data_IF_560481048926
#
_entry.id   IF_560481048926
#
_cell.length_a   1.000
_cell.length_b   1.000
_cell.length_c   1.000
_cell.angle_alpha   90.00
_cell.angle_beta   90.00
_cell.angle_gamma   90.00
#
_symmetry.space_group_name_H-M   'P 1'
#
loop_
_entity.id
_entity.type
_entity.pdbx_description
1 polymer ?
#
# COMPACT_ATOMS: atom_id res chain seq x y z
N UNK A 1 -16.43 -26.94 4.35
CA UNK A 1 -15.65 -26.26 2.85
C UNK A 1 -15.97 -25.10 3.21
N UNK A 2 -14.88 -24.17 3.47
CA UNK A 2 -14.76 -22.66 3.03
C UNK A 2 -16.15 -22.74 2.26
N UNK A 3 -16.66 -21.60 2.46
CA UNK A 3 -17.59 -20.64 1.61
C UNK A 3 -16.59 -19.77 0.28
N UNK A 4 -17.10 -20.31 -0.77
CA UNK A 4 -16.44 -20.07 -2.21
C UNK A 4 -16.15 -19.10 -2.64
N UNK A 5 -16.44 -18.21 -1.80
CA UNK A 5 -15.82 -16.53 -1.84
C UNK A 5 -14.79 -16.43 -1.09
N UNK A 6 -14.35 -17.34 -0.27
CA UNK A 6 -13.19 -17.35 0.40
C UNK A 6 -11.65 -17.16 -0.39
N UNK A 7 -10.71 -16.91 -0.26
CA UNK A 7 -9.48 -17.42 -0.76
C UNK A 7 -7.92 -16.94 -0.32
N UNK A 8 -6.82 -17.46 -0.01
CA UNK A 8 -6.03 -17.53 0.71
C UNK A 8 -6.22 -17.05 2.39
N UNK A 9 -7.17 -17.76 2.90
CA UNK A 9 -7.41 -17.41 4.06
C UNK A 9 -7.96 -18.54 4.91
N UNK A 10 -7.46 -18.89 6.19
CA UNK A 10 -7.75 -20.17 6.87
C UNK A 10 -9.38 -19.91 8.34
N UNK A 11 -10.01 -20.32 7.22
CA UNK A 11 -11.66 -20.56 7.90
C UNK A 11 -11.69 -20.48 9.65
N UNK A 12 -12.45 -20.07 10.58
CA UNK A 12 -12.76 -21.35 12.00
C UNK A 12 -12.71 -22.59 11.47
N UNK A 13 -13.81 -22.89 10.58
CA UNK A 13 -13.59 -24.33 10.00
C UNK A 13 -12.60 -25.08 10.01
N UNK A 14 -11.55 -24.23 9.33
CA UNK A 14 -10.60 -24.77 8.45
C UNK A 14 -9.48 -24.94 9.93
N UNK A 15 -9.14 -24.05 10.88
CA UNK A 15 -8.43 -23.98 11.95
C UNK A 15 -9.10 -24.81 13.17
N UNK A 16 -10.51 -25.24 13.26
CA UNK A 16 -10.58 -25.68 14.53
C UNK A 16 -11.46 -27.05 14.22
N UNK A 17 -12.39 -27.31 12.64
CA UNK A 17 -12.93 -27.91 12.99
C UNK A 17 -12.40 -29.87 13.09
N UNK A 18 -11.24 -29.66 12.68
CA UNK A 18 -10.95 -31.04 13.20
C UNK A 18 -10.71 -31.07 14.63
N UNK A 19 -10.19 -30.57 15.70
CA UNK A 19 -10.04 -30.13 16.79
C UNK A 19 -11.42 -30.15 17.50
N UNK A 20 -12.43 -29.63 17.21
CA UNK A 20 -13.80 -29.33 17.91
C UNK A 20 -14.89 -30.43 16.95
N UNK A 21 -14.26 -31.71 16.14
CA UNK A 21 -15.11 -32.26 15.82
C UNK A 21 -16.65 -31.61 15.07
N UNK A 22 -16.27 -31.01 14.54
CA UNK A 22 -17.89 -29.94 14.21
C UNK A 22 -18.82 -30.73 13.12
N UNK A 23 -19.97 -30.71 13.34
CA UNK A 23 -21.30 -31.13 12.75
C UNK A 23 -21.31 -30.77 11.11
N UNK A 24 -21.22 -31.76 10.28
CA UNK A 24 -21.69 -30.88 8.46
C UNK A 24 -22.64 -29.96 8.72
N UNK A 25 -23.70 -29.79 10.06
CA UNK A 25 -24.65 -28.50 10.05
C UNK A 25 -23.60 -27.37 10.64
N UNK A 26 -22.63 -27.79 11.61
CA UNK A 26 -21.95 -26.86 12.75
C UNK A 26 -21.11 -25.90 11.27
N UNK A 27 -20.68 -27.03 10.57
CA UNK A 27 -19.41 -26.05 9.51
C UNK A 27 -20.08 -25.13 8.17
N UNK A 28 -21.56 -25.05 7.91
CA UNK A 28 -22.24 -24.31 7.26
C UNK A 28 -22.48 -23.35 7.74
N UNK A 29 -22.78 -23.36 9.07
CA UNK A 29 -23.17 -22.39 10.11
C UNK A 29 -22.15 -21.31 10.51
N UNK A 30 -21.10 -22.01 10.83
CA UNK A 30 -19.82 -21.33 10.97
C UNK A 30 -19.46 -20.94 9.70
N UNK A 31 -19.06 -21.45 8.31
CA UNK A 31 -18.35 -21.10 7.06
C UNK A 31 -19.57 -19.78 6.76
N UNK A 32 -21.02 -19.53 6.83
CA UNK A 32 -21.46 -18.36 6.47
C UNK A 32 -21.37 -17.02 7.33
N UNK A 33 -21.19 -17.50 8.84
CA UNK A 33 -21.10 -16.84 9.56
C UNK A 33 -18.95 -16.07 9.30
N UNK A 34 -18.60 -16.81 8.68
CA UNK A 34 -17.21 -16.38 8.59
C UNK A 34 -17.34 -15.73 7.19
N UNK A 35 -18.17 -16.02 5.98
CA UNK A 35 -18.48 -14.92 5.32
C UNK A 35 -19.39 -13.72 5.35
N UNK A 36 -20.23 -13.95 5.97
CA UNK A 36 -21.02 -12.43 6.32
C UNK A 36 -19.82 -11.45 7.22
N UNK A 37 -19.26 -12.40 8.35
CA UNK A 37 -18.44 -11.44 8.78
C UNK A 37 -17.31 -10.68 8.11
N UNK A 38 -16.98 -11.33 7.14
CA UNK A 38 -15.53 -10.81 6.45
C UNK A 38 -16.45 -9.75 5.17
N UNK A 39 -17.46 -10.30 4.61
CA UNK A 39 -18.10 -9.11 4.05
C UNK A 39 -18.49 -8.05 4.43
N UNK A 40 -19.02 -7.58 5.67
CA UNK A 40 -19.47 -7.01 6.56
C UNK A 40 -18.35 -6.13 7.26
N UNK A 41 -17.62 -6.52 7.70
CA UNK A 41 -15.94 -6.13 7.82
C UNK A 41 -15.40 -5.32 6.57
N UNK A 42 -15.79 -5.62 5.16
CA UNK A 42 -15.18 -5.51 3.97
C UNK A 42 -15.84 -3.94 3.49
N UNK A 43 -17.09 -3.80 4.00
CA UNK A 43 -17.91 -2.92 3.35
C UNK A 43 -18.49 -1.94 4.40
N UNK A 44 -18.38 -2.49 5.25
CA UNK A 44 -19.47 -1.77 6.70
C UNK A 44 -18.68 -0.93 7.31
N UNK A 45 -18.81 0.78 7.66
CA UNK A 45 -18.44 1.47 8.57
C UNK A 45 -19.36 3.01 8.67
N UNK A 46 -19.86 3.61 9.09
CA UNK A 46 -20.05 3.34 10.82
C UNK A 46 -21.22 2.66 11.42
N UNK A 47 -21.62 2.43 10.81
CA UNK A 47 -23.34 1.54 11.53
C UNK A 47 -22.76 0.11 11.38
N UNK A 48 -21.78 -0.46 11.68
CA UNK A 48 -21.12 -1.31 12.62
C UNK A 48 -21.92 -1.37 14.10
N UNK A 49 -22.48 -2.19 14.84
CA UNK A 49 -23.00 -1.80 16.15
C UNK A 49 -21.56 -1.75 16.82
N UNK A 50 -20.33 -1.80 16.01
CA UNK A 50 -18.99 -2.24 16.71
C UNK A 50 -18.43 -0.87 17.02
N UNK A 51 -17.72 -0.22 18.04
CA UNK A 51 -17.17 1.16 18.05
C UNK A 51 -15.58 0.98 17.59
N UNK A 52 -15.03 -0.59 17.47
CA UNK A 52 -13.55 -1.06 16.98
C UNK A 52 -13.71 -2.13 16.65
N UNK A 53 -12.65 -2.52 15.84
CA UNK A 53 -12.22 -3.76 15.88
C UNK A 53 -12.31 -5.14 16.89
N UNK A 54 -11.78 -5.17 17.84
CA UNK A 54 -12.07 -5.76 19.30
C UNK A 54 -13.46 -5.92 19.69
N UNK A 55 -14.42 -4.90 19.47
CA UNK A 55 -16.29 -5.53 19.58
C UNK A 55 -16.40 -6.30 18.70
N UNK A 56 -16.11 -5.79 17.34
CA UNK A 56 -16.33 -6.48 16.16
C UNK A 56 -15.98 -8.39 16.21
N UNK A 57 -14.56 -8.26 16.53
CA UNK A 57 -14.00 -9.76 16.85
C UNK A 57 -14.51 -10.43 18.34
N UNK A 58 -14.97 -10.16 18.87
CA UNK A 58 -15.86 -10.32 20.23
C UNK A 58 -17.29 -11.30 19.71
N UNK A 59 -18.21 -10.29 18.83
CA UNK A 59 -19.04 -10.30 18.32
C UNK A 59 -19.38 -11.41 17.32
N UNK A 60 -18.58 -11.09 16.67
CA UNK A 60 -18.43 -12.64 15.59
C UNK A 60 -17.82 -13.88 16.65
N UNK A 61 -17.01 -13.69 17.58
CA UNK A 61 -16.51 -15.21 18.20
C UNK A 61 -17.77 -15.50 19.05
N UNK A 62 -18.73 -14.63 19.60
CA UNK A 62 -19.64 -15.02 20.33
C UNK A 62 -21.21 -15.66 19.34
N UNK A 63 -21.24 -15.44 17.93
CA UNK A 63 -21.94 -15.94 17.12
C UNK A 63 -21.17 -17.66 16.76
N UNK A 64 -20.19 -17.46 16.87
CA UNK A 64 -19.46 -19.02 16.56
C UNK A 64 -19.88 -19.82 17.95
N UNK A 65 -19.87 -19.06 19.31
CA UNK A 65 -19.78 -19.99 20.29
C UNK A 65 -21.10 -20.31 20.57
N UNK A 66 -22.08 -19.61 20.06
CA UNK A 66 -23.50 -20.10 20.07
C UNK A 66 -24.23 -21.65 19.43
N UNK A 67 -22.99 -21.36 17.93
CA UNK A 67 -23.04 -22.81 17.26
C UNK A 67 -22.96 -24.00 18.01
N UNK A 68 -21.72 -23.19 18.75
CA UNK A 68 -20.61 -24.42 19.49
C UNK A 68 -21.55 -25.46 20.59
N UNK A 69 -21.27 -26.49 20.48
CA UNK A 69 -21.91 -27.62 22.15
C UNK A 69 -20.98 -26.82 23.25
N UNK A 70 -21.44 -27.03 24.42
CA UNK A 70 -20.48 -27.00 25.96
C UNK A 70 -19.32 -27.62 25.47
N UNK A 71 -19.44 -28.73 25.37
CA UNK A 71 -17.93 -29.11 25.17
C UNK A 71 -17.10 -29.06 24.42
N UNK A 72 -17.88 -28.44 22.93
CA UNK A 72 -16.80 -27.84 22.21
C UNK A 72 -16.66 -26.58 22.34
N UNK A 73 -17.12 -25.50 23.14
CA UNK A 73 -16.45 -24.65 23.90
C UNK A 73 -15.42 -24.83 24.86
N UNK A 74 -15.58 -25.27 25.55
CA UNK A 74 -14.41 -25.90 26.66
C UNK A 74 -13.12 -26.31 25.92
N UNK A 75 -13.19 -27.13 24.92
CA UNK A 75 -12.21 -27.55 23.96
C UNK A 75 -11.57 -26.21 22.70
N UNK A 76 -12.02 -25.64 23.10
CA UNK A 76 -11.50 -24.50 22.35
C UNK A 76 -11.36 -23.25 23.09
N UNK A 77 -11.24 -23.71 24.51
CA UNK A 77 -11.01 -22.62 25.37
C UNK A 77 -9.76 -22.97 26.05
N UNK A 78 -9.64 -24.78 26.18
CA UNK A 78 -8.44 -25.11 26.36
C UNK A 78 -7.31 -25.22 25.51
N UNK A 79 -7.53 -24.88 23.89
CA UNK A 79 -6.93 -24.32 22.91
C UNK A 79 -6.10 -23.38 23.00
N UNK A 80 -7.24 -22.02 23.40
CA UNK A 80 -6.48 -21.16 23.61
C UNK A 80 -5.83 -20.93 24.38
N UNK A 81 -5.99 -21.18 25.47
CA UNK A 81 -4.85 -20.94 26.82
C UNK A 81 -3.46 -21.77 26.76
N UNK A 82 -3.89 -22.94 25.92
CA UNK A 82 -2.15 -23.70 25.57
C UNK A 82 -1.36 -22.97 24.63
N UNK A 83 -2.20 -22.48 23.63
CA UNK A 83 -0.94 -21.68 22.50
C UNK A 83 -1.08 -19.98 23.19
N UNK A 84 -1.89 -19.90 24.03
CA UNK A 84 -1.04 -18.56 25.11
C UNK A 84 0.43 -18.39 25.62
N UNK A 85 0.08 -20.11 26.01
CA UNK A 85 1.01 -20.58 27.05
C UNK A 85 2.67 -20.94 26.24
N UNK A 86 2.08 -21.02 24.77
CA UNK A 86 3.04 -21.42 23.92
C UNK A 86 4.26 -20.23 23.63
N UNK A 87 3.18 -18.86 23.45
CA UNK A 87 3.60 -17.81 22.87
C UNK A 87 3.91 -17.17 24.30
N UNK A 88 3.87 -17.73 25.26
CA UNK A 88 4.69 -16.58 26.27
C UNK A 88 5.55 -17.36 26.69
N UNK A 89 6.16 -19.05 26.35
CA UNK A 89 7.57 -19.63 26.20
C UNK A 89 8.67 -19.50 25.38
N UNK A 90 7.69 -18.87 24.11
CA UNK A 90 8.40 -18.45 22.72
C UNK A 90 9.24 -16.93 22.77
N UNK A 91 8.20 -15.61 23.45
CA UNK A 91 8.69 -14.76 23.66
C UNK A 91 9.69 -14.75 24.94
N UNK A 92 9.53 -15.17 25.76
CA UNK A 92 10.75 -15.70 26.75
C UNK A 92 12.06 -16.10 26.28
N UNK A 93 12.06 -17.15 25.69
CA UNK A 93 12.71 -18.03 25.00
C UNK A 93 13.75 -16.88 23.85
N UNK A 94 12.60 -15.88 23.01
CA UNK A 94 13.32 -14.76 21.94
C UNK A 94 13.97 -13.81 22.83
N UNK A 95 13.44 -13.64 24.28
CA UNK A 95 13.53 -12.37 24.77
C UNK A 95 15.44 -12.84 25.82
N UNK A 96 15.50 -14.45 25.94
CA UNK A 96 16.40 -14.62 26.56
C UNK A 96 17.59 -14.61 25.12
N UNK A 97 17.51 -15.44 24.36
CA UNK A 97 18.59 -15.03 22.81
C UNK A 97 18.61 -13.83 22.44
N UNK A 98 17.98 -12.90 22.81
CA UNK A 98 18.03 -11.41 22.57
C UNK A 98 19.26 -10.86 23.38
N UNK A 99 19.25 -10.84 24.94
CA UNK A 99 19.88 -10.68 25.80
C UNK A 99 21.15 -11.55 25.68
N UNK A 100 21.27 -12.93 25.02
CA UNK A 100 22.71 -13.33 24.43
C UNK A 100 23.28 -12.52 23.35
N UNK A 101 22.61 -12.78 22.42
CA UNK A 101 22.88 -11.52 21.22
C UNK A 101 23.50 -10.40 21.86
N UNK A 102 23.14 -9.48 22.47
CA UNK A 102 23.30 -8.22 22.87
C UNK A 102 24.82 -8.33 23.54
N UNK A 103 25.20 -9.42 24.56
CA UNK A 103 25.86 -9.42 25.71
C UNK A 103 27.27 -10.01 24.25
N UNK A 104 26.74 -10.89 22.88
CA UNK A 104 28.07 -11.09 21.86
C UNK A 104 28.31 -10.09 21.16
N UNK A 105 26.97 -9.20 20.58
CA UNK A 105 27.64 -7.98 20.04
C UNK A 105 28.29 -6.64 20.97
N UNK A 106 28.19 -6.66 22.36
CA UNK A 106 29.05 -5.99 23.23
C UNK A 106 30.58 -6.28 23.32
N UNK A 107 30.76 -7.88 23.18
CA UNK A 107 32.18 -8.45 23.44
C UNK A 107 33.03 -8.38 21.92
N UNK A 108 32.17 -8.73 21.15
CA UNK A 108 32.49 -8.27 19.54
C UNK A 108 32.98 -6.69 19.31
N UNK A 109 32.23 -5.61 19.43
CA UNK A 109 32.52 -4.76 19.67
C UNK A 109 33.62 -3.89 20.62
N UNK A 110 33.90 -4.43 21.70
CA UNK A 110 34.59 -4.03 22.61
C UNK A 110 36.29 -4.66 21.70
N UNK A 111 36.22 -5.94 21.15
CA UNK A 111 37.23 -6.65 20.53
C UNK A 111 37.92 -5.71 19.64
N UNK A 112 37.24 -5.02 18.44
CA UNK A 112 36.90 -4.80 17.17
C UNK A 112 37.58 -3.03 17.89
N UNK A 113 37.53 -2.27 18.69
CA UNK A 113 37.90 -0.92 19.42
C UNK A 113 38.79 -1.21 20.65
N UNK A 114 39.35 -2.32 20.78
CA UNK A 114 40.57 -2.25 21.90
C UNK A 114 41.75 -1.29 21.82
N UNK A 115 41.93 -0.40 20.82
CA UNK A 115 43.00 0.17 20.87
C UNK A 115 42.45 1.65 21.35
N UNK A 116 41.06 1.49 21.75
CA UNK A 116 40.43 2.76 22.50
C UNK A 116 41.03 2.89 23.95
N UNK A 117 41.53 1.58 24.60
CA UNK A 117 41.52 1.47 25.51
C UNK A 117 40.66 2.07 26.79
N UNK A 118 39.39 1.73 26.74
CA UNK A 118 38.05 1.89 27.49
C UNK A 118 38.32 1.51 28.80
N UNK A 119 38.05 2.45 29.89
CA UNK A 119 37.74 2.31 30.79
C UNK A 119 36.30 1.20 31.28
N UNK A 120 36.35 0.54 32.00
CA UNK A 120 34.71 -0.44 32.31
C UNK A 120 33.78 0.44 32.61
N UNK A 121 33.59 1.65 33.02
CA UNK A 121 32.62 2.58 32.98
C UNK A 121 32.06 3.33 31.34
N UNK A 122 33.41 3.23 30.35
CA UNK A 122 33.17 3.67 29.39
C UNK A 122 32.98 2.66 28.16
N UNK A 123 33.13 1.61 28.53
CA UNK A 123 32.66 0.34 27.79
C UNK A 123 31.27 -0.22 27.82
N UNK A 124 30.91 0.32 28.50
CA UNK A 124 29.16 0.06 28.43
C UNK A 124 28.40 0.90 27.91
N UNK A 125 28.76 2.40 27.90
CA UNK A 125 28.38 3.63 27.54
C UNK A 125 28.44 3.52 25.60
N UNK A 126 30.02 3.55 25.75
CA UNK A 126 30.51 3.03 24.37
C UNK A 126 29.87 2.24 23.56
N UNK A 127 29.65 1.28 23.91
CA UNK A 127 28.30 -0.28 23.31
C UNK A 127 27.61 0.05 23.17
N UNK A 128 26.75 0.74 24.01
CA UNK A 128 25.20 1.21 23.84
C UNK A 128 24.98 2.38 22.70
N UNK A 129 25.79 3.41 22.67
CA UNK A 129 25.99 4.28 21.78
C UNK A 129 25.70 3.68 20.43
N UNK A 130 26.87 3.06 20.03
CA UNK A 130 26.90 2.13 18.82
C UNK A 130 25.62 1.63 18.13
N UNK A 131 25.31 0.75 19.10
CA UNK A 131 24.46 -0.16 19.11
C UNK A 131 22.85 0.97 18.54
N UNK A 132 22.64 1.54 19.55
CA UNK A 132 21.31 2.93 19.30
C UNK A 132 21.37 3.36 18.30
N UNK A 133 22.79 4.00 18.21
CA UNK A 133 22.98 4.68 16.87
C UNK A 133 22.94 4.42 15.43
N UNK A 134 22.98 3.08 14.94
CA UNK A 134 23.11 2.01 14.45
C UNK A 134 21.18 1.55 13.96
N UNK A 135 20.51 1.66 15.26
CA UNK A 135 19.24 1.27 15.33
C UNK A 135 18.66 2.73 14.64
N UNK A 136 18.56 3.86 15.55
CA UNK A 136 18.13 4.83 15.07
C UNK A 136 18.62 5.84 13.65
N UNK A 137 19.64 5.18 12.93
CA UNK A 137 20.10 5.39 11.40
C UNK A 137 19.24 4.31 10.41
N UNK A 138 19.01 3.00 11.34
CA UNK A 138 18.40 2.31 10.42
C UNK A 138 16.82 2.72 10.70
N UNK A 139 16.37 3.25 11.09
CA UNK A 139 14.66 4.23 11.66
C UNK A 139 14.88 5.06 10.76
N UNK A 140 15.79 6.09 10.88
CA UNK A 140 15.68 7.39 9.90
C UNK A 140 15.65 6.72 8.19
N UNK A 141 16.60 5.89 8.12
CA UNK A 141 16.47 5.20 6.86
C UNK A 141 15.28 4.50 6.30
N UNK A 142 14.16 4.17 6.81
CA UNK A 142 12.51 3.41 6.91
C UNK A 142 12.32 4.41 6.59
N UNK A 143 12.07 5.16 7.11
CA UNK A 143 10.95 6.63 7.73
C UNK A 143 11.15 7.52 6.71
N UNK A 144 12.09 7.41 5.97
CA UNK A 144 12.52 9.16 5.13
C UNK A 144 13.08 8.64 3.82
N UNK A 145 12.91 7.74 3.47
CA UNK A 145 13.78 7.34 2.05
C UNK A 145 13.38 8.02 0.90
N UNK A 146 14.26 8.76 0.78
CA UNK A 146 13.84 9.63 -1.01
C UNK A 146 13.85 8.62 -1.63
N UNK A 147 13.47 8.11 -2.77
CA UNK A 147 13.06 7.54 -4.31
C UNK A 147 14.54 8.00 -4.50
N UNK A 148 15.44 6.67 -4.81
CA UNK A 148 16.18 6.86 -5.75
C UNK A 148 17.78 6.84 -4.58
N UNK A 149 17.56 7.14 -3.50
CA UNK A 149 19.05 7.54 -3.03
C UNK A 149 19.50 6.60 -2.31
N UNK A 150 20.67 5.41 -2.39
CA UNK A 150 21.22 4.58 -1.72
C UNK A 150 22.16 5.31 -0.38
N UNK A 151 21.58 5.84 0.91
CA UNK A 151 22.16 5.95 1.87
C UNK A 151 23.03 5.08 2.63
N UNK A 152 24.31 5.15 3.07
CA UNK A 152 25.20 4.32 3.63
C UNK A 152 24.91 4.35 5.20
N UNK A 153 23.83 3.83 5.88
CA UNK A 153 23.10 3.53 6.75
C UNK A 153 24.30 3.42 8.03
N UNK A 154 25.47 2.53 7.48
CA UNK A 154 26.70 2.68 8.94
C UNK A 154 27.59 3.84 8.69
N UNK A 155 27.85 4.34 7.48
CA UNK A 155 28.30 5.79 7.71
C UNK A 155 27.19 6.92 8.82
N UNK A 156 26.50 7.14 8.45
CA UNK A 156 25.56 7.76 9.49
C UNK A 156 25.13 7.65 10.48
N UNK A 157 25.20 6.24 10.89
CA UNK A 157 25.36 5.52 12.16
C UNK A 157 26.53 5.93 12.69
N UNK A 158 27.82 5.82 12.30
CA UNK A 158 29.46 6.49 12.07
C UNK A 158 29.37 7.41 13.17
N UNK A 159 28.46 8.56 12.21
CA UNK A 159 28.27 10.02 12.13
C UNK A 159 27.49 10.74 13.60
N UNK A 160 26.35 9.59 13.65
CA UNK A 160 25.57 9.52 14.83
C UNK A 160 26.46 9.49 16.07
N UNK A 161 26.56 8.44 16.30
CA UNK A 161 27.45 7.78 17.36
C UNK A 161 28.74 8.48 18.01
N UNK A 162 29.63 9.18 16.62
CA UNK A 162 30.80 10.20 16.85
C UNK A 162 30.14 11.47 17.70
N UNK A 163 28.99 11.78 17.73
CA UNK A 163 28.59 12.85 18.30
C UNK A 163 27.90 12.66 19.84
N UNK A 164 27.22 11.76 20.27
CA UNK A 164 27.03 10.99 21.10
C UNK A 164 28.37 10.84 21.98
N UNK A 165 29.21 9.86 21.21
CA UNK A 165 30.61 9.50 22.09
C UNK A 165 31.66 10.99 22.86
N UNK A 166 31.31 12.21 22.35
CA UNK A 166 32.21 13.35 22.56
C UNK A 166 31.92 13.09 23.94
N UNK A 167 30.81 12.98 24.69
CA UNK A 167 30.66 12.89 26.34
C UNK A 167 31.30 12.02 26.92
N UNK A 168 31.46 10.77 26.26
CA UNK A 168 31.85 9.65 26.99
C UNK A 168 33.65 9.86 26.86
N UNK A 169 33.72 9.95 25.83
CA UNK A 169 35.44 10.17 24.88
C UNK A 169 36.37 10.86 25.04
N UNK A 170 37.44 10.96 25.94
CA UNK A 170 38.43 12.16 25.65
C UNK A 170 38.74 12.05 24.22
N UNK A 171 39.42 13.74 23.48
CA UNK A 171 39.67 14.10 21.98
C UNK A 171 40.64 13.31 21.82
N UNK A 172 41.52 12.27 22.50
CA UNK A 172 42.31 11.40 21.98
C UNK A 172 42.12 10.05 21.40
N UNK A 173 41.06 9.41 22.30
CA UNK A 173 39.87 8.73 22.19
C UNK A 173 38.89 8.51 20.87
N UNK A 174 38.57 9.61 20.33
CA UNK A 174 37.41 10.13 19.62
C UNK A 174 38.24 10.24 18.53
N UNK A 175 39.34 10.75 18.88
CA UNK A 175 40.22 10.79 17.09
C UNK A 175 40.48 9.48 16.66
N UNK A 176 40.87 8.38 17.75
CA UNK A 176 41.21 6.76 17.15
C UNK A 176 40.29 6.68 17.04
N UNK A 177 38.47 6.70 17.54
CA UNK A 177 37.33 6.19 17.40
C UNK A 177 36.92 6.51 15.52
N UNK A 178 37.25 7.43 15.08
CA UNK A 178 37.02 7.68 14.30
C UNK A 178 37.97 6.75 13.16
N UNK A 179 39.55 7.34 13.12
CA UNK A 179 40.13 6.24 12.65
C UNK A 179 40.06 4.73 12.44
N UNK A 180 39.31 4.24 13.76
CA UNK A 180 38.67 2.59 13.52
C UNK A 180 37.99 2.58 12.77
N UNK A 181 36.84 3.44 13.09
CA UNK A 181 35.42 3.48 12.30
C UNK A 181 35.44 3.58 11.12
N UNK A 182 36.57 4.83 9.79
CA UNK A 182 36.71 4.69 8.98
C UNK A 182 37.18 3.65 8.27
N UNK A 183 38.47 2.67 9.01
CA UNK A 183 38.64 1.41 8.48
C UNK A 183 37.66 0.29 8.32
N UNK A 184 37.05 0.50 9.27
CA UNK A 184 36.07 -0.45 9.08
C UNK A 184 34.94 -0.44 8.10
N UNK A 185 34.66 0.92 8.23
CA UNK A 185 33.69 1.17 7.02
C UNK A 185 34.38 0.68 5.64
N UNK A 186 35.53 1.42 5.00
CA UNK A 186 36.35 0.71 4.14
C UNK A 186 36.14 -0.92 3.80
N UNK A 187 36.44 -1.65 4.81
CA UNK A 187 36.55 -2.96 4.84
C UNK A 187 35.27 -3.57 4.60
N UNK A 188 34.01 -2.68 4.98
CA UNK A 188 32.89 -3.46 4.99
C UNK A 188 32.63 -3.21 3.30
N UNK A 189 32.58 -2.08 3.51
CA UNK A 189 32.28 -1.98 1.34
C UNK A 189 33.21 -2.48 0.16
N UNK A 190 34.38 -2.63 1.03
CA UNK A 190 35.14 -3.97 0.10
C UNK A 190 34.66 -5.16 -0.19
N UNK A 191 34.35 -5.72 1.50
CA UNK A 191 33.93 -6.98 1.58
C UNK A 191 32.31 -7.23 0.82
N UNK A 192 31.81 -5.87 0.48
CA UNK A 192 30.57 -5.85 0.46
C UNK A 192 30.03 -5.95 -1.24
N UNK A 193 31.31 -4.92 -2.10
CA UNK A 193 31.81 -4.72 -3.33
C UNK A 193 32.13 -6.43 -3.39
N UNK A 194 33.03 -6.81 -3.11
CA UNK A 194 33.77 -8.42 -3.44
C UNK A 194 32.72 -9.34 -3.40
N UNK A 195 31.85 -9.42 -2.36
CA UNK A 195 30.67 -10.76 -2.31
C UNK A 195 29.73 -9.95 -4.09
N UNK A 196 29.07 -9.03 -3.77
CA UNK A 196 28.16 -8.88 -5.26
C UNK A 196 29.08 -8.96 -6.21
N UNK A 197 29.98 -9.03 -6.64
CA UNK A 197 30.73 -9.53 -7.42
C UNK A 197 30.82 -10.83 -7.85
N UNK A 198 30.94 -11.10 -6.44
CA UNK A 198 30.64 -12.66 -6.49
C UNK A 198 29.26 -13.52 -6.49
N UNK A 199 28.17 -13.20 -6.52
CA UNK A 199 27.12 -13.27 -6.58
C UNK A 199 26.63 -13.21 -8.00
N UNK A 200 26.73 -12.05 -8.82
CA UNK A 200 27.09 -11.48 -9.80
C UNK A 200 27.95 -12.83 -10.96
N UNK A 201 28.92 -13.34 -10.72
CA UNK A 201 29.92 -14.41 -11.29
C UNK A 201 28.85 -15.35 -10.56
N UNK A 202 28.05 -15.91 -9.89
CA UNK A 202 27.45 -17.21 -9.77
C UNK A 202 26.10 -17.07 -9.95
N UNK A 203 25.01 -15.92 -10.42
CA UNK A 203 24.04 -15.75 -10.93
C UNK A 203 23.96 -15.75 -12.37
N UNK A 204 25.44 -15.09 -12.91
CA UNK A 204 25.53 -15.64 -14.67
C UNK A 204 25.75 -16.64 -15.26
N UNK A 205 26.12 -17.50 -14.32
CA UNK A 205 27.07 -18.73 -14.67
C UNK A 205 25.85 -20.02 -14.30
N UNK A 206 25.09 -19.50 -13.32
CA UNK A 206 24.05 -20.76 -13.03
C UNK A 206 22.39 -20.87 -13.40
N UNK A 207 22.07 -19.34 -13.73
CA UNK A 207 20.61 -19.10 -14.00
C UNK A 207 20.55 -18.89 -15.73
N UNK A 208 22.05 -18.15 -15.94
CA UNK A 208 22.26 -17.85 -17.56
C UNK A 208 23.65 -18.53 -18.15
N UNK A 209 23.96 -19.75 -17.91
CA UNK A 209 25.42 -20.22 -18.45
C UNK A 209 25.78 -19.28 -19.64
N UNK A 210 26.17 -17.95 -18.82
CA UNK A 210 26.95 -17.13 -18.82
C UNK A 210 28.80 -17.03 -17.94
N UNK A 211 29.32 -17.39 -18.00
CA UNK A 211 30.70 -17.53 -17.56
C UNK A 211 31.59 -15.85 -17.62
N UNK A 212 31.51 -15.08 -16.79
CA UNK A 212 32.24 -13.77 -16.59
C UNK A 212 33.39 -13.69 -16.08
N UNK A 213 34.18 -12.66 -16.49
CA UNK A 213 35.24 -12.27 -16.15
C UNK A 213 34.92 -11.61 -14.37
N UNK A 214 35.76 -11.45 -13.58
CA UNK A 214 35.55 -10.41 -12.61
C UNK A 214 35.48 -9.05 -13.05
N UNK A 215 35.84 -8.41 -13.95
CA UNK A 215 36.14 -6.87 -14.51
C UNK A 215 34.53 -7.29 -15.10
N UNK A 216 33.77 -8.15 -15.78
CA UNK A 216 32.44 -7.90 -16.29
C UNK A 216 31.66 -8.32 -15.33
N UNK A 217 31.54 -9.06 -14.24
CA UNK A 217 30.67 -8.68 -12.80
C UNK A 217 30.59 -7.78 -12.30
N UNK A 218 31.82 -6.74 -12.25
CA UNK A 218 32.49 -5.91 -11.29
C UNK A 218 31.42 -4.89 -12.28
N UNK A 219 31.32 -4.37 -13.42
CA UNK A 219 30.87 -3.73 -14.92
C UNK A 219 29.14 -3.72 -14.26
N UNK A 220 28.44 -5.09 -14.18
CA UNK A 220 27.10 -5.23 -14.02
C UNK A 220 26.95 -5.14 -12.66
N UNK A 221 27.84 -5.94 -11.52
CA UNK A 221 27.53 -5.27 -9.83
C UNK A 221 27.07 -4.08 -9.91
N UNK A 222 28.07 -3.19 -10.46
CA UNK A 222 27.76 -1.44 -10.24
C UNK A 222 26.54 -0.74 -11.22
N UNK A 223 26.45 -1.61 -12.13
CA UNK A 223 25.19 -0.97 -12.76
C UNK A 223 23.73 -1.88 -11.94
N UNK A 224 24.15 -2.50 -11.35
CA UNK A 224 22.95 -3.14 -10.85
C UNK A 224 22.66 -2.27 -9.27
N UNK A 225 23.89 -1.70 -9.17
CA UNK A 225 23.70 -0.90 -7.35
C UNK A 225 23.28 0.44 -7.41
N UNK A 226 23.32 0.93 -8.80
CA UNK A 226 23.32 1.96 -9.09
C UNK A 226 22.18 3.00 -9.07
N UNK A 227 21.91 3.65 -10.06
CA UNK A 227 20.00 4.65 -9.90
C UNK A 227 19.43 3.43 -10.56
N UNK A 228 18.89 2.41 -10.20
CA UNK A 228 18.01 1.90 -10.35
C UNK A 228 16.51 1.97 -10.51
N UNK A 229 15.85 1.91 -11.45
CA UNK A 229 14.10 2.16 -11.55
C UNK A 229 13.85 3.22 -11.86
N UNK A 230 14.20 4.45 -11.67
CA UNK A 230 14.14 6.11 -11.86
C UNK A 230 14.53 6.99 -13.24
N UNK A 231 13.88 7.33 -14.05
CA UNK A 231 14.77 8.71 -14.84
C UNK A 231 15.18 9.43 -14.54
N UNK A 232 15.48 10.74 -14.85
CA UNK A 232 16.18 11.99 -15.10
C UNK A 232 15.09 13.15 -13.85
N UNK A 233 13.62 12.47 -14.20
CA UNK A 233 12.96 13.12 -13.24
C UNK A 233 12.29 12.40 -12.10
N UNK A 234 12.92 11.63 -11.89
CA UNK A 234 12.52 11.03 -10.70
C UNK A 234 11.54 9.81 -10.75
N UNK A 235 10.82 9.44 -12.20
CA UNK A 235 9.63 8.86 -12.69
C UNK A 235 9.96 7.31 -12.29
N UNK A 236 9.53 6.52 -12.53
CA UNK A 236 9.84 4.84 -12.50
C UNK A 236 9.66 4.49 -13.65
N UNK A 237 10.90 3.72 -14.11
CA UNK A 237 11.19 3.06 -15.31
C UNK A 237 10.26 2.18 -15.61
N UNK A 238 9.96 1.94 -16.76
CA UNK A 238 9.01 0.72 -17.49
C UNK A 238 10.22 -0.73 -18.29
N UNK A 239 9.67 -1.75 -17.39
CA UNK A 239 10.34 -3.05 -18.08
C UNK A 239 11.50 -2.78 -19.11
N UNK A 240 10.56 -2.10 -20.29
CA UNK A 240 11.24 -1.99 -21.73
C UNK A 240 12.53 -0.64 -21.54
N UNK A 241 11.73 0.32 -20.80
CA UNK A 241 13.50 1.31 -20.46
C UNK A 241 14.78 0.48 -19.72
N UNK A 242 13.98 -0.39 -18.42
CA UNK A 242 15.26 -0.54 -17.82
C UNK A 242 16.05 -1.91 -18.34
N UNK A 243 14.97 -2.95 -19.42
CA UNK A 243 15.81 -3.50 -20.28
C UNK A 243 16.15 -2.93 -21.30
N UNK A 244 16.41 -1.95 -22.09
CA UNK A 244 17.05 -1.19 -22.83
C UNK A 244 18.36 -0.71 -22.43
N UNK A 245 18.39 0.21 -21.55
CA UNK A 245 19.51 0.29 -20.45
C UNK A 245 20.43 -0.61 -19.97
N UNK A 246 19.99 -1.59 -19.58
CA UNK A 246 20.70 -3.18 -19.14
C UNK A 246 21.39 -3.93 -20.44
N UNK A 247 20.34 -3.93 -22.18
CA UNK A 247 20.91 -4.47 -22.83
C UNK A 247 22.25 -3.61 -23.91
N UNK A 248 22.15 -2.04 -23.39
CA UNK A 248 22.97 -1.40 -23.88
C UNK A 248 24.60 -1.53 -22.59
N UNK A 249 24.39 -2.03 -21.64
CA UNK A 249 25.41 -2.06 -20.76
C UNK A 249 25.82 -3.28 -20.97
N UNK A 250 25.47 -5.03 -21.37
CA UNK A 250 26.07 -6.15 -21.95
C UNK A 250 26.42 -5.62 -23.41
N UNK A 251 25.85 -5.18 -24.18
CA UNK A 251 26.64 -4.84 -25.40
C UNK A 251 28.16 -4.12 -25.23
N UNK A 252 28.28 -3.33 -24.37
CA UNK A 252 29.37 -3.17 -23.93
C UNK A 252 30.59 -3.66 -23.02
N UNK A 253 29.93 -4.63 -22.59
CA UNK A 253 30.62 -5.36 -21.30
C UNK A 253 30.69 -6.87 -21.79
N UNK A 254 29.78 -7.85 -22.16
CA UNK A 254 29.98 -9.33 -22.56
C UNK A 254 30.74 -8.92 -23.83
N UNK A 255 31.14 -10.12 -24.07
CA UNK A 255 32.28 -10.54 -25.46
C UNK A 255 30.44 -11.07 -26.35
N UNK A 256 30.91 -11.42 -27.73
CA UNK A 256 29.87 -11.70 -28.87
C UNK A 256 29.24 -13.01 -28.40
N UNK A 257 30.01 -13.83 -27.78
CA UNK A 257 29.37 -15.59 -27.65
C UNK A 257 28.32 -15.14 -26.19
N UNK A 258 29.05 -14.22 -24.91
CA UNK A 258 28.10 -14.48 -24.30
C UNK A 258 26.93 -13.32 -23.97
N UNK A 259 27.19 -12.44 -25.27
CA UNK A 259 26.16 -11.34 -25.61
C UNK A 259 25.04 -12.05 -26.06
N UNK A 260 25.43 -13.17 -27.15
CA UNK A 260 24.09 -14.17 -27.89
C UNK A 260 23.43 -15.26 -26.63
N UNK A 261 24.00 -15.24 -26.31
CA UNK A 261 23.65 -16.12 -24.94
C UNK A 261 22.51 -14.88 -23.67
N UNK A 262 23.10 -14.03 -23.65
CA UNK A 262 22.33 -13.31 -22.75
C UNK A 262 20.53 -12.39 -23.65
N UNK A 263 21.17 -12.17 -24.93
CA UNK A 263 20.07 -11.42 -25.68
C UNK A 263 18.88 -12.60 -25.44
N UNK A 264 19.08 -14.07 -25.89
CA UNK A 264 18.24 -15.14 -26.17
C UNK A 264 17.73 -15.15 -24.38
N UNK A 265 18.18 -15.26 -23.57
CA UNK A 265 17.59 -15.17 -22.75
C UNK A 265 16.77 -13.60 -21.92
N UNK A 266 17.37 -12.67 -22.24
CA UNK A 266 16.66 -11.07 -22.42
C UNK A 266 15.20 -11.37 -23.57
N UNK A 267 15.51 -12.02 -24.51
CA UNK A 267 13.98 -12.24 -25.28
C UNK A 267 13.31 -13.04 -24.67
N UNK A 268 13.56 -14.22 -24.07
CA UNK A 268 12.46 -14.74 -23.06
C UNK A 268 11.74 -14.29 -22.02
N UNK A 269 12.66 -12.94 -21.23
CA UNK A 269 12.01 -12.06 -20.67
C UNK A 269 10.87 -11.31 -21.00
N UNK A 270 11.27 -10.71 -21.98
CA UNK A 270 10.67 -10.02 -22.82
C UNK A 270 9.41 -10.54 -22.75
N UNK A 271 9.52 -12.08 -23.38
CA UNK A 271 8.62 -13.08 -24.65
C UNK A 271 7.03 -12.88 -22.82
N UNK A 272 8.15 -13.29 -21.52
CA UNK A 272 6.84 -13.58 -20.72
C UNK A 272 6.60 -12.38 -19.77
N UNK A 273 7.10 -11.05 -19.75
CA UNK A 273 6.35 -10.00 -19.72
C UNK A 273 5.48 -9.65 -20.38
N UNK A 274 5.55 -10.11 -21.71
CA UNK A 274 4.32 -9.63 -23.12
C UNK A 274 3.44 -10.47 -22.38
N UNK A 275 3.40 -11.75 -22.22
CA UNK A 275 2.17 -12.54 -21.47
C UNK A 275 1.78 -11.86 -20.28
N UNK A 276 2.28 -11.57 -19.42
CA UNK A 276 2.29 -11.20 -18.02
C UNK A 276 1.08 -10.03 -18.68
N UNK A 277 1.32 -9.16 -19.07
CA UNK A 277 0.47 -8.20 -19.99
C UNK A 277 -0.84 -8.75 -20.44
N UNK A 278 -1.17 -9.59 -21.16
CA UNK A 278 -1.62 -10.39 -21.85
C UNK A 278 -2.79 -10.67 -20.90
N UNK A 279 -2.10 -11.47 -19.83
CA UNK A 279 -3.26 -11.82 -19.29
C UNK A 279 -3.72 -11.09 -17.88
N UNK A 280 -3.14 -9.86 -17.81
CA UNK A 280 -3.52 -9.02 -16.89
C UNK A 280 -4.62 -8.00 -17.42
N UNK A 281 -4.56 -7.84 -18.69
CA UNK A 281 -5.49 -7.46 -19.74
C UNK A 281 -6.57 -8.13 -19.63
N UNK A 282 -6.70 -9.09 -19.60
CA UNK A 282 -7.62 -10.25 -19.84
C UNK A 282 -8.58 -10.09 -17.77
N UNK A 283 -8.00 -9.96 -17.30
CA UNK A 283 -8.04 -10.10 -15.74
C UNK A 283 -8.57 -8.48 -15.64
N UNK A 284 -8.37 -7.55 -16.01
CA UNK A 284 -9.00 -6.33 -16.11
C UNK A 284 -9.86 -6.21 -16.67
N UNK A 285 -10.69 -6.50 -17.44
CA UNK A 285 -12.64 -6.70 -18.09
C UNK A 285 -13.05 -7.04 -16.82
N UNK A 286 -13.08 -7.68 -16.13
CA UNK A 286 -13.31 -7.43 -14.67
C UNK A 286 -13.81 -6.90 -14.02
N UNK A 287 -12.51 -5.72 -13.71
CA UNK A 287 -12.85 -5.08 -12.98
C UNK A 287 -12.88 -3.22 -13.68
N UNK A 288 -13.38 -3.51 -15.21
CA UNK A 288 -13.71 -2.15 -15.92
C UNK A 288 -15.47 -2.68 -15.97
N UNK A 289 -15.84 -3.72 -15.89
CA UNK A 289 -17.28 -4.03 -15.79
C UNK A 289 -17.87 -3.21 -14.59
N UNK A 290 -16.72 -4.05 -13.38
CA UNK A 290 -17.01 -3.45 -12.10
C UNK A 290 -17.08 -2.18 -11.93
N UNK A 291 -16.34 -1.34 -12.68
CA UNK A 291 -16.05 0.35 -12.58
C UNK A 291 -17.76 1.13 -13.36
N UNK A 292 -17.48 0.07 -14.53
CA UNK A 292 -18.90 1.08 -15.50
C UNK A 292 -20.20 0.40 -14.80
N UNK A 293 -20.65 -0.68 -14.22
CA UNK A 293 -21.65 -0.56 -13.23
C UNK A 293 -21.89 0.16 -12.37
N UNK A 294 -20.77 0.36 -11.64
CA UNK A 294 -21.25 1.20 -10.66
C UNK A 294 -21.32 2.90 -11.37
N UNK A 295 -20.65 3.31 -12.36
CA UNK A 295 -21.26 4.91 -12.94
C UNK A 295 -22.68 4.59 -13.42
N UNK A 296 -23.17 3.13 -14.28
CA UNK A 296 -24.19 3.11 -14.54
C UNK A 296 -25.40 3.38 -13.17
N UNK A 297 -25.01 2.76 -12.16
CA UNK A 297 -25.81 2.18 -10.94
C UNK A 297 -25.97 4.14 -10.38
N UNK A 298 -24.90 4.60 -10.29
CA UNK A 298 -24.45 6.34 -9.90
C UNK A 298 -25.27 7.23 -10.47
N UNK A 299 -25.10 7.01 -12.05
CA UNK A 299 -25.75 8.16 -13.51
C UNK A 299 -27.40 8.12 -12.87
N UNK A 300 -28.13 6.33 -12.94
CA UNK A 300 -29.48 6.37 -12.52
C UNK A 300 -29.98 6.68 -11.08
N UNK A 301 -29.22 6.36 -9.99
CA UNK A 301 -30.04 5.86 -8.80
C UNK A 301 -29.45 7.09 -8.02
N UNK A 302 -28.54 7.84 -8.09
CA UNK A 302 -27.70 8.52 -7.06
C UNK A 302 -27.94 9.86 -7.31
N UNK A 303 -26.95 10.34 -8.50
CA UNK A 303 -27.36 11.67 -9.44
C UNK A 303 -28.13 12.10 -9.19
N UNK A 304 -29.47 11.78 -9.65
CA UNK A 304 -30.85 12.58 -9.71
C UNK A 304 -31.41 13.12 -8.97
N UNK A 305 -31.20 12.11 -7.48
CA UNK A 305 -31.22 12.86 -6.17
C UNK A 305 -30.50 13.62 -5.52
N UNK A 306 -29.31 13.67 -5.81
CA UNK A 306 -28.26 14.27 -5.42
C UNK A 306 -28.57 16.13 -6.16
N UNK A 307 -28.45 15.81 -7.63
CA UNK A 307 -28.79 17.05 -8.55
C UNK A 307 -30.65 17.66 -7.79
N UNK A 308 -31.12 17.16 -7.65
CA UNK A 308 -32.77 17.33 -7.03
C UNK A 308 -32.14 18.13 -5.75
N UNK A 309 -31.41 18.06 -4.84
CA UNK A 309 -30.79 18.40 -3.33
C UNK A 309 -29.58 19.75 -3.91
N UNK A 310 -29.44 19.52 -4.83
CA UNK A 310 -28.29 20.52 -5.52
C UNK A 310 -29.58 22.05 -6.17
N UNK A 311 -30.17 21.74 -6.81
CA UNK A 311 -31.30 22.60 -7.42
C UNK A 311 -32.21 22.90 -6.31
N UNK A 312 -33.01 22.55 -5.63
CA UNK A 312 -33.36 22.81 -4.10
C UNK A 312 -32.15 23.91 -3.49
N UNK A 313 -30.74 23.87 -3.20
CA UNK A 313 -29.86 24.86 -2.15
C UNK A 313 -30.15 25.90 -3.78
N UNK A 314 -30.01 26.00 -4.97
CA UNK A 314 -29.47 27.03 -5.56
C UNK A 314 -30.70 28.36 -5.33
N UNK A 315 -31.58 27.94 -4.69
CA UNK A 315 -32.65 29.26 -4.27
C UNK A 315 -32.03 29.58 -3.61
N UNK A 316 -30.99 29.73 -2.79
CA UNK A 316 -30.37 29.86 -1.28
C UNK A 316 -29.14 30.25 -1.48
N UNK A 317 -28.45 30.26 -2.25
CA UNK A 317 -27.21 30.67 -2.86
C UNK A 317 -27.03 32.00 -3.62
N UNK A 318 -26.18 32.65 -2.86
CA UNK A 318 -25.78 34.09 -3.28
C UNK A 318 -25.48 33.76 -4.98
N UNK A 319 -25.63 34.95 -6.09
CA UNK A 319 -24.80 35.09 -6.95
C UNK A 319 -23.48 34.96 -7.21
N UNK A 320 -22.14 35.56 -6.08
CA UNK A 320 -21.48 35.51 -6.17
C UNK A 320 -20.52 33.77 -5.53
N UNK A 321 -21.39 33.22 -4.80
CA UNK A 321 -21.02 31.59 -4.33
C UNK A 321 -21.42 30.85 -5.31
N UNK A 322 -22.33 30.95 -6.13
CA UNK A 322 -22.85 30.38 -7.34
C UNK A 322 -21.55 30.16 -8.44
N UNK A 323 -21.01 31.65 -8.80
CA UNK A 323 -19.88 31.87 -9.74
C UNK A 323 -18.38 31.01 -9.06
N UNK A 324 -18.20 31.19 -7.50
CA UNK A 324 -17.14 30.51 -6.67
C UNK A 324 -17.65 28.84 -7.30
N UNK A 325 -18.77 28.43 -6.67
CA UNK A 325 -18.73 27.35 -6.36
C UNK A 325 -18.48 26.85 -8.21
N UNK A 326 -18.56 27.38 -9.62
CA UNK A 326 -18.68 26.99 -10.94
C UNK A 326 -17.27 27.04 -10.76
N UNK A 327 -16.44 28.41 -10.63
CA UNK A 327 -14.89 27.57 -10.57
C UNK A 327 -13.93 27.00 -9.87
N UNK A 328 -14.52 26.43 -9.13
CA UNK A 328 -14.26 25.58 -7.54
C UNK A 328 -14.63 23.71 -8.54
N UNK A 329 -15.77 24.08 -9.04
CA UNK A 329 -15.85 22.59 -9.94
C UNK A 329 -15.14 22.14 -11.17
N UNK A 330 -15.37 23.39 -11.71
CA UNK A 330 -13.71 23.71 -12.47
C UNK A 330 -12.97 22.75 -12.63
N UNK A 331 -12.41 23.39 -11.70
CA UNK A 331 -10.70 23.06 -11.01
C UNK A 331 -10.76 21.49 -10.60
N UNK A 332 -11.98 21.18 -9.67
CA UNK A 332 -12.34 19.88 -9.49
C UNK A 332 -11.93 18.32 -11.01
N UNK A 333 -12.78 19.37 -12.11
CA UNK A 333 -12.98 18.49 -13.24
C UNK A 333 -11.43 18.61 -14.41
N UNK A 334 -10.69 19.75 -14.17
CA UNK A 334 -9.36 19.82 -14.35
C UNK A 334 -8.54 19.02 -13.78
N UNK A 335 -8.78 18.57 -12.64
CA UNK A 335 -7.73 17.85 -11.75
C UNK A 335 -8.02 16.30 -12.32
N UNK A 336 -9.00 15.65 -12.52
CA UNK A 336 -9.41 14.57 -12.92
C UNK A 336 -9.01 14.84 -14.62
N UNK A 337 -8.97 15.43 -14.89
CA UNK A 337 -8.74 15.45 -16.64
C UNK A 337 -6.94 15.13 -16.50
N UNK A 338 -6.09 15.74 -15.79
CA UNK A 338 -4.77 15.53 -15.17
C UNK A 338 -4.71 14.20 -14.75
N UNK A 339 -5.13 13.47 -13.82
CA UNK A 339 -5.02 12.43 -13.03
C UNK A 339 -5.09 11.69 -14.38
N UNK A 340 -6.19 11.88 -15.22
CA UNK A 340 -6.35 10.65 -16.78
C UNK A 340 -5.53 10.99 -17.80
N UNK A 341 -4.90 12.37 -17.70
CA UNK A 341 -3.63 12.31 -18.71
C UNK A 341 -2.37 11.92 -18.35
N UNK A 342 -2.57 11.72 -16.98
CA UNK A 342 -1.03 10.91 -16.67
C UNK A 342 -1.11 9.68 -16.31
N UNK A 343 -2.53 8.70 -16.27
CA UNK A 343 -2.76 7.45 -16.26
C UNK A 343 -2.59 6.94 -17.53
N UNK A 344 -2.92 7.93 -18.56
CA UNK A 344 -2.68 7.39 -19.88
C UNK A 344 -1.20 7.79 -20.57
N UNK A 345 0.01 7.89 -19.97
CA UNK A 345 0.98 8.81 -20.78
C UNK A 345 1.83 7.57 -19.63
N UNK A 346 1.23 6.99 -18.42
CA UNK A 346 1.64 6.09 -17.84
C UNK A 346 1.60 4.35 -18.45
N UNK A 347 0.14 4.33 -18.50
CA UNK A 347 -0.04 3.01 -19.46
C UNK A 347 0.51 3.13 -21.03
N UNK A 348 0.78 4.01 -21.56
CA UNK A 348 1.73 3.79 -22.89
C UNK A 348 2.87 3.35 -22.30
N UNK A 349 3.52 4.30 -21.19
CA UNK A 349 5.24 3.73 -20.87
C UNK A 349 5.23 2.51 -20.47
N UNK A 350 4.43 2.13 -19.58
CA UNK A 350 4.46 0.77 -19.14
C UNK A 350 3.83 -0.50 -19.70
N UNK A 351 2.68 -0.15 -20.29
CA UNK A 351 2.17 -1.31 -20.77
C UNK A 351 1.91 -1.37 -22.00
N UNK A 352 2.49 0.04 -23.28
CA UNK A 352 1.88 -0.14 -24.34
C UNK A 352 0.75 -0.06 -24.88
N UNK A 353 0.75 -0.96 -25.75
CA UNK A 353 -0.21 -1.24 -26.24
C UNK A 353 -1.70 -2.18 -25.70
N UNK A 354 -1.36 -2.39 -24.51
CA UNK A 354 -2.61 -2.90 -23.46
C UNK A 354 -3.01 -1.91 -22.60
N UNK A 355 -3.99 -1.62 -23.38
CA UNK A 355 -5.38 -0.34 -22.60
C UNK A 355 -6.35 -0.38 -21.45
N UNK A 356 -6.68 -1.66 -20.97
CA UNK A 356 -7.07 -1.67 -20.04
C UNK A 356 -7.13 -1.36 -18.78
N UNK A 357 -6.08 -0.90 -18.12
CA UNK A 357 -5.83 -0.27 -17.07
C UNK A 357 -6.06 0.86 -17.17
N UNK A 358 -5.90 1.52 -18.55
CA UNK A 358 -6.65 3.18 -18.63
C UNK A 358 -7.98 3.18 -18.92
N UNK A 359 -8.37 2.42 -19.73
CA UNK A 359 -9.96 2.09 -19.80
C UNK A 359 -10.73 2.27 -18.40
N UNK A 360 -9.63 1.28 -17.39
CA UNK A 360 -10.90 1.31 -16.04
C UNK A 360 -10.69 2.57 -15.69
N UNK A 361 -8.94 3.82 -15.56
CA UNK A 361 -9.10 4.81 -15.30
C UNK A 361 -10.20 5.63 -15.73
N UNK A 362 -10.50 5.68 -17.40
CA UNK A 362 -11.62 6.49 -17.91
C UNK A 362 -13.39 6.24 -16.69
N UNK A 363 -13.64 5.01 -16.62
CA UNK A 363 -14.61 4.70 -16.15
C UNK A 363 -14.44 5.45 -14.59
N UNK A 364 -13.85 5.00 -13.81
CA UNK A 364 -13.61 5.62 -12.59
C UNK A 364 -13.47 7.43 -12.72
N UNK A 365 -12.93 8.11 -13.65
CA UNK A 365 -13.04 9.22 -13.31
C UNK A 365 -14.36 9.57 -14.07
N UNK A 366 -15.09 9.01 -14.79
CA UNK A 366 -16.39 9.29 -15.34
C UNK A 366 -17.26 9.05 -14.37
N UNK A 367 -17.03 7.94 -13.17
CA UNK A 367 -17.95 7.85 -11.73
C UNK A 367 -17.81 8.79 -10.98
N UNK A 368 -16.47 9.72 -10.97
CA UNK A 368 -16.20 10.85 -9.70
C UNK A 368 -16.73 12.14 -10.66
N UNK A 369 -17.05 12.38 -12.36
CA UNK A 369 -17.98 13.52 -12.41
C UNK A 369 -19.22 13.50 -11.91
N UNK A 370 -20.01 12.21 -11.64
CA UNK A 370 -21.18 12.00 -11.58
C UNK A 370 -21.66 12.24 -9.45
N UNK A 371 -20.75 11.70 -8.62
CA UNK A 371 -20.31 11.67 -7.75
C UNK A 371 -18.75 12.23 -7.40
N UNK A 372 -19.14 13.74 -7.36
CA UNK A 372 -17.52 14.48 -7.37
C UNK A 372 -16.83 13.81 -5.87
N UNK A 373 -15.44 13.99 -5.88
CA UNK A 373 -14.83 14.01 -4.79
C UNK A 373 -14.26 14.96 -4.67
N UNK A 374 -14.74 15.89 -2.78
CA UNK A 374 -13.72 16.92 -2.91
C UNK A 374 -12.36 16.95 -2.03
N UNK A 375 -11.88 15.62 -1.71
CA UNK A 375 -10.74 15.57 -1.76
C UNK A 375 -9.95 15.46 -2.91
N UNK A 376 -9.86 15.70 -4.03
CA UNK A 376 -9.64 16.14 -5.05
C UNK A 376 -8.65 17.37 -5.05
N UNK A 377 -9.66 18.64 -4.69
CA UNK A 377 -8.80 19.87 -4.38
C UNK A 377 -8.09 19.59 -2.98
N UNK A 378 -7.69 18.59 -1.95
CA UNK A 378 -7.11 18.89 -1.29
C UNK A 378 -6.24 19.48 -0.72
N UNK A 379 -5.06 19.72 -1.65
CA UNK A 379 -3.70 20.39 -2.13
C UNK A 379 -3.92 22.03 -2.91
N UNK A 380 -5.32 21.76 -3.18
CA UNK A 380 -5.67 23.26 -4.40
C UNK A 380 -5.92 24.54 -2.73
N UNK A 381 -5.35 25.67 -3.24
CA UNK A 381 -5.99 26.89 -2.34
C UNK A 381 -7.49 27.19 -2.51
N UNK A 382 -8.49 26.28 -3.11
CA UNK A 382 -9.61 26.40 -3.43
C UNK A 382 -10.47 25.24 -2.29
N UNK A 383 -10.14 24.88 -1.80
CA UNK A 383 -10.55 23.83 -0.68
C UNK A 383 -11.22 24.35 0.49
N UNK A 384 -10.16 25.17 1.11
CA UNK A 384 -10.42 26.50 2.19
C UNK A 384 -11.31 26.72 2.13
N UNK A 385 -12.14 27.12 0.73
CA UNK A 385 -12.59 28.12 -0.04
C UNK A 385 -14.19 27.32 -0.21
N UNK A 386 -14.12 25.99 -0.58
CA UNK A 386 -15.11 24.64 -0.63
C UNK A 386 -15.58 24.60 0.54
N UNK A 387 -14.77 24.27 1.61
CA UNK A 387 -15.57 24.22 2.91
C UNK A 387 -15.82 25.36 3.71
N UNK A 388 -15.74 26.71 3.56
CA UNK A 388 -16.26 28.04 3.87
C UNK A 388 -17.64 27.85 3.32
N UNK A 389 -17.97 27.80 2.03
CA UNK A 389 -19.06 27.33 1.73
C UNK A 389 -20.14 26.08 1.75
N UNK A 390 -19.57 25.14 1.94
CA UNK A 390 -19.99 24.12 3.07
C UNK A 390 -20.95 24.55 4.20
N UNK A 391 -19.89 24.88 4.94
CA UNK A 391 -20.07 25.29 6.28
C UNK A 391 -21.37 26.58 5.79
N UNK A 392 -21.11 27.64 5.11
CA UNK A 392 -22.05 28.76 5.18
C UNK A 392 -23.90 28.07 4.90
N UNK A 393 -23.77 27.16 3.99
CA UNK A 393 -24.84 26.08 3.68
C UNK A 393 -25.58 24.95 4.07
N UNK A 394 -24.53 24.57 4.77
CA UNK A 394 -24.87 23.25 5.67
C UNK A 394 -26.32 23.38 6.27
N UNK A 395 -26.79 24.84 6.74
CA UNK A 395 -28.03 24.66 7.85
C UNK A 395 -29.58 24.51 6.64
N UNK A 396 -28.76 25.46 5.22
CA UNK A 396 -30.12 25.34 4.53
C UNK A 396 -30.33 24.06 3.86
N UNK A 397 -29.00 23.27 3.39
CA UNK A 397 -28.73 21.47 2.92
C UNK A 397 -29.50 21.11 3.91
N UNK A 398 -29.74 21.08 4.96
CA UNK A 398 -30.06 20.26 5.78
C UNK A 398 -31.89 20.26 6.22
N UNK A 399 -32.15 21.51 5.40
CA UNK A 399 -33.46 21.89 5.82
C UNK A 399 -33.95 21.27 4.31
N UNK A 400 -33.18 21.16 3.15
CA UNK A 400 -33.66 20.55 2.09
C UNK A 400 -33.33 19.00 1.87
N UNK A 401 -32.48 18.48 2.49
CA UNK A 401 -31.81 17.27 2.25
C UNK A 401 -33.15 16.61 2.85
N UNK A 402 -33.91 15.56 2.54
CA UNK A 402 -34.46 14.11 3.05
C UNK A 402 -33.61 13.26 3.82
N UNK A 403 -33.11 13.10 4.96
CA UNK A 403 -32.50 12.57 5.48
C UNK A 403 -32.57 11.34 5.44
N UNK A 404 -33.85 10.56 5.31
CA UNK A 404 -34.42 9.21 5.18
C UNK A 404 -34.18 8.72 4.17
N UNK A 405 -34.62 9.19 3.55
CA UNK A 405 -33.90 8.83 1.51
C UNK A 405 -32.37 9.13 1.37
N UNK A 406 -32.42 9.90 1.51
CA UNK A 406 -30.55 9.40 1.95
C UNK A 406 -30.02 8.83 2.05
N UNK A 407 -30.62 8.13 3.66
CA UNK A 407 -30.21 6.78 4.56
C UNK A 407 -30.06 5.90 3.71
N UNK A 408 -31.36 5.88 2.91
CA UNK A 408 -31.61 4.46 2.20
C UNK A 408 -31.37 4.04 1.08
N UNK A 409 -30.90 5.72 0.17
CA UNK A 409 -30.47 5.59 -0.96
C UNK A 409 -28.31 4.88 -0.41
N UNK A 410 -28.21 5.52 0.48
CA UNK A 410 -26.57 5.30 0.77
C UNK A 410 -26.66 3.98 1.14
N UNK A 411 -27.76 2.89 1.57
CA UNK A 411 -27.78 1.79 2.20
C UNK A 411 -28.01 1.01 0.95
N UNK A 412 -28.97 1.41 -0.47
CA UNK A 412 -29.37 0.51 -0.92
C UNK A 412 -27.70 1.01 -2.09
N UNK A 413 -26.88 1.61 -2.03
CA UNK A 413 -25.79 1.90 -2.51
C UNK A 413 -24.56 0.80 -2.19
N UNK A 414 -24.46 1.02 -1.11
CA UNK A 414 -23.58 0.04 -0.30
C UNK A 414 -23.74 -1.55 -0.39
N UNK A 415 -25.19 -1.79 -0.78
CA UNK A 415 -25.87 -3.08 -1.18
C UNK A 415 -25.46 -3.63 -3.03
N UNK A 416 -25.42 -2.53 -3.45
CA UNK A 416 -25.46 -2.31 -4.79
C UNK A 416 -23.58 -2.68 -4.81
N UNK A 417 -22.70 -1.63 -4.10
CA UNK A 417 -20.90 -2.11 -4.20
C UNK A 417 -20.50 -3.08 -4.03
N UNK A 418 -21.28 -4.20 -3.02
CA UNK A 418 -21.12 -5.37 -1.91
C UNK A 418 -21.57 -5.99 -3.62
N UNK A 419 -22.81 -6.04 -3.45
CA UNK A 419 -23.29 -7.28 -5.28
C UNK A 419 -22.31 -7.14 -6.57
N UNK A 420 -21.74 -5.86 -6.94
CA UNK A 420 -20.96 -5.52 -7.77
C UNK A 420 -19.88 -6.34 -7.96
N UNK A 421 -19.31 -5.84 -5.91
CA UNK A 421 -17.81 -6.77 -5.88
C UNK A 421 -17.69 -8.49 -6.35
N UNK A 422 -18.96 -9.02 -5.97
CA UNK A 422 -19.21 -10.09 -6.21
C UNK A 422 -19.50 -10.57 -6.90
N UNK A 423 -20.62 -10.15 -8.15
CA UNK A 423 -20.53 -10.61 -9.27
C UNK A 423 -19.26 -10.72 -10.59
N UNK A 424 -18.83 -9.61 -10.13
CA UNK A 424 -17.49 -9.54 -10.96
C UNK A 424 -15.80 -10.01 -10.21
N UNK A 425 -16.06 -11.13 -9.12
CA UNK A 425 -15.38 -12.24 -9.14
C UNK A 425 -14.74 -12.26 -8.08
N UNK A 426 -15.08 -10.75 -7.04
CA UNK A 426 -14.56 -10.42 -5.84
C UNK A 426 -14.55 -11.53 -4.70
N UNK A 427 -13.55 -11.84 -3.91
CA UNK A 427 -13.27 -12.71 -3.04
C UNK A 427 -13.02 -12.57 -2.10
N UNK A 428 -13.25 -13.06 -0.72
CA UNK A 428 -13.13 -12.41 0.60
C UNK A 428 -11.88 -13.36 1.27
N UNK A 429 -11.06 -12.19 2.00
CA UNK A 429 -9.73 -13.05 2.58
C UNK A 429 -8.54 -12.18 2.05
N UNK A 430 -7.23 -12.57 3.06
CA UNK A 430 -5.89 -12.18 2.65
C UNK A 430 -6.20 -9.95 2.89
N UNK A 431 -5.00 -9.71 2.73
CA UNK A 431 -4.74 -8.59 3.42
C UNK A 431 -6.01 -7.88 2.54
N UNK A 432 -7.29 -8.22 3.21
CA UNK A 432 -8.31 -7.18 2.43
C UNK A 432 -8.28 -5.78 2.82
N UNK A 433 -8.49 -4.65 1.87
CA UNK A 433 -8.27 -3.40 2.06
C UNK A 433 -9.53 -3.22 2.60
N UNK A 434 -9.59 -2.57 4.38
CA UNK A 434 -10.87 -2.32 4.58
C UNK A 434 -11.22 -1.01 3.74
N UNK A 435 -12.38 -1.35 3.01
CA UNK A 435 -13.18 0.11 2.40
C UNK A 435 -13.88 0.65 3.68
N UNK A 436 -13.05 1.41 4.79
CA UNK A 436 -13.92 2.43 5.67
C UNK A 436 -13.96 3.71 5.27
N UNK A 437 -15.27 3.98 5.39
CA UNK A 437 -15.17 5.29 4.55
C UNK A 437 -15.29 5.97 6.52
N UNK A 438 -13.97 6.13 7.16
CA UNK A 438 -13.80 7.02 7.93
C UNK A 438 -14.50 8.52 8.29
N UNK A 439 -15.28 8.48 8.94
CA UNK A 439 -15.38 10.04 9.92
C UNK A 439 -16.84 10.35 10.01
N UNK A 440 -16.27 11.22 10.97
CA UNK A 440 -17.61 12.03 11.86
C UNK A 440 -18.06 13.12 11.07
N UNK A 441 -17.36 13.43 9.95
CA UNK A 441 -17.42 14.54 9.49
C UNK A 441 -18.53 13.97 7.62
N UNK A 442 -19.02 12.84 7.39
CA UNK A 442 -19.82 12.33 6.22
C UNK A 442 -20.95 12.95 5.75
N UNK A 443 -21.56 13.88 6.43
CA UNK A 443 -22.46 14.84 6.28
C UNK A 443 -22.06 15.89 5.57
N UNK A 444 -20.86 16.62 5.51
CA UNK A 444 -20.29 18.00 5.51
C UNK A 444 -19.67 17.32 4.13
N UNK A 445 -18.83 16.39 4.36
CA UNK A 445 -18.32 15.70 3.07
C UNK A 445 -19.70 15.76 2.05
N UNK A 446 -20.31 15.11 2.25
CA UNK A 446 -21.55 14.66 1.44
C UNK A 446 -22.03 16.21 0.85
N UNK A 447 -22.15 16.61 1.64
CA UNK A 447 -22.66 18.20 1.38
C UNK A 447 -21.46 19.20 1.10
N UNK A 448 -20.41 19.09 1.30
CA UNK A 448 -19.70 19.70 0.26
C UNK A 448 -19.06 19.34 -1.32
N UNK A 449 -19.73 17.53 -1.36
CA UNK A 449 -19.33 16.93 -3.38
C UNK A 449 -20.89 16.97 -3.71
N UNK A 450 -22.01 17.20 -2.83
CA UNK A 450 -23.09 17.78 -3.52
C UNK A 450 -23.00 19.38 -4.22
N UNK A 451 -22.46 20.48 -3.25
CA UNK A 451 -22.11 21.57 -3.91
C UNK A 451 -21.18 21.68 -5.23
N UNK A 452 -20.38 20.63 -5.60
CA UNK A 452 -19.57 20.62 -6.80
C UNK A 452 -20.22 20.00 -7.94
N UNK A 453 -22.07 19.48 -7.62
CA UNK A 453 -22.80 19.22 -9.37
C UNK A 453 -23.08 20.44 -9.72
N UNK A 454 -23.12 20.22 -10.72
CA UNK A 454 -24.21 20.89 -11.13
C UNK A 454 -25.78 21.18 -11.00
N UNK A 455 -26.37 21.79 -11.12
CA UNK A 455 -27.97 21.77 -11.02
C UNK A 455 -28.79 21.31 -11.99
N UNK A 456 -27.73 21.07 -12.98
CA UNK A 456 -28.21 20.37 -14.44
C UNK A 456 -28.46 19.31 -14.63
N UNK A 457 -28.91 17.89 -14.24
CA UNK A 457 -28.82 16.61 -14.84
C UNK A 457 -27.59 16.39 -15.79
N UNK A 458 -28.52 16.85 -16.70
CA UNK A 458 -27.30 16.42 -18.45
C UNK A 458 -26.12 17.11 -17.93
N UNK A 459 -25.71 18.36 -17.64
CA UNK A 459 -24.72 19.10 -17.74
C UNK A 459 -23.38 17.83 -16.79
N UNK A 460 -24.02 17.25 -15.79
CA UNK A 460 -23.00 16.22 -15.06
C UNK A 460 -22.94 15.07 -16.41
N UNK A 461 -24.03 14.57 -16.64
CA UNK A 461 -23.77 13.85 -17.47
C UNK A 461 -23.42 13.94 -18.21
N UNK A 462 -22.80 14.68 -19.13
CA UNK A 462 -22.24 15.34 -20.40
C UNK A 462 -20.62 15.22 -20.09
N UNK A 463 -20.09 15.86 -18.77
CA UNK A 463 -19.08 15.89 -18.04
C UNK A 463 -18.70 14.91 -17.92
N UNK A 464 -19.16 13.61 -17.61
CA UNK A 464 -19.05 12.17 -17.63
C UNK A 464 -18.91 10.96 -18.38
N UNK A 465 -19.58 11.59 -19.80
CA UNK A 465 -19.40 11.22 -21.10
C UNK A 465 -17.99 11.17 -21.89
N UNK A 466 -17.28 12.96 -21.83
CA UNK A 466 -16.77 13.09 -22.26
C UNK A 466 -15.16 12.27 -21.70
N UNK A 467 -15.64 11.74 -20.30
CA UNK A 467 -14.42 10.85 -20.00
C UNK A 467 -14.16 9.58 -19.92
N UNK A 468 -15.76 8.96 -20.50
CA UNK A 468 -16.11 7.29 -21.08
C UNK A 468 -14.78 6.83 -21.94
N UNK A 469 -14.84 5.04 -22.01
CA UNK A 469 -14.08 4.83 -23.40
C UNK A 469 -14.76 5.72 -24.45
N UNK A 470 -14.17 6.59 -25.07
CA UNK A 470 -14.48 6.54 -26.92
C UNK A 470 -15.51 8.11 -26.84
N UNK A 471 -15.12 8.95 -25.39
CA UNK A 471 -16.09 10.05 -25.77
C UNK A 471 -15.47 11.54 -26.11
#
# INVERSE_FOLDING_TARGET
MAHEKFRNTLTFTDQFGKLLKLSPEQIKAIDNLDYEHARSYMFNVPEYPFKNEREARLAYRNKILDVLHPDQRRLLEEHAHKEQARQLQQEAKEAQREKAARADRKAYLLRRYKSLKLTPGQADLFTNILIESREEATRAWREERPPGVAMDCEEEAGKLAERQLKDVLGETQLKKFRQVFDKLLERSREADRKWQIKQTLIEYKQLQGIDLTPGQAEAIANFKNGEQGVDEQDNILSFWEETAREEDLMRRVLTESQLATYLKGLEAQRAAYTQHLEASERRKLQDINAARQRFDYAAANTLPMLVAFRQALDGHLALADKQQLERIRQACLEALDRELALSEKENRRHNGPYINEYIEAQWRAAHRAVLPDSDLLRDSPLFPVLQSLARKYAAPLEAIIDFEKLRAANQARQEFAVKNYEENGGLYGGFVMVIRTESSDAELRMATDILLLSPELEANLEEARKRQPGG
#
